data_IF_824972386339
#
_entry.id   IF_824972386339
#
_cell.length_a   1.000
_cell.length_b   1.000
_cell.length_c   1.000
_cell.angle_alpha   90.00
_cell.angle_beta   90.00
_cell.angle_gamma   90.00
#
_symmetry.space_group_name_H-M   'P 1'
#
loop_
_entity.id
_entity.type
_entity.pdbx_description
1 polymer ?
#
# COMPACT_ATOMS: atom_id res chain seq x y z
N UNK A 1 20.01 -5.56 -13.43
CA UNK A 1 19.86 -4.41 -13.57
C UNK A 1 19.75 -3.77 -11.97
N UNK A 2 20.42 -2.43 -12.49
CA UNK A 2 20.23 -1.67 -11.48
C UNK A 2 18.57 -0.53 -10.78
N UNK A 3 18.22 -1.18 -9.78
CA UNK A 3 17.03 -0.43 -9.13
C UNK A 3 17.20 0.34 -9.13
N UNK A 4 15.83 1.70 -10.09
CA UNK A 4 15.79 2.97 -9.48
C UNK A 4 14.42 3.09 -8.70
N UNK A 5 14.48 4.72 -7.79
CA UNK A 5 13.34 4.86 -7.04
C UNK A 5 12.59 4.96 -7.94
N UNK A 6 11.02 4.96 -7.67
CA UNK A 6 9.72 5.18 -7.90
C UNK A 6 9.57 6.78 -7.68
N UNK A 7 9.08 7.02 -8.88
CA UNK A 7 7.93 8.82 -8.33
C UNK A 7 7.32 9.04 -7.27
N UNK A 8 7.08 7.54 -6.70
CA UNK A 8 5.72 7.56 -5.52
C UNK A 8 6.57 8.17 -4.09
N UNK A 9 7.99 7.38 -4.50
CA UNK A 9 8.92 7.02 -3.29
C UNK A 9 9.75 8.60 -3.61
N UNK A 10 9.77 9.35 -4.56
CA UNK A 10 11.00 10.59 -4.52
C UNK A 10 10.11 11.47 -4.08
N UNK A 11 8.63 11.54 -4.49
CA UNK A 11 7.42 12.51 -3.20
C UNK A 11 7.54 12.23 -2.16
N UNK A 12 7.30 11.14 -1.71
CA UNK A 12 7.43 10.71 -0.40
C UNK A 12 8.53 11.48 0.37
N UNK A 13 9.81 10.83 -0.27
CA UNK A 13 11.28 11.22 0.36
C UNK A 13 11.48 13.05 0.52
N UNK A 14 10.89 14.02 -0.55
CA UNK A 14 10.71 15.35 -0.66
C UNK A 14 9.68 15.60 0.68
N UNK A 15 8.43 15.43 0.69
CA UNK A 15 7.73 15.53 1.72
C UNK A 15 8.60 15.20 2.78
N UNK A 16 8.64 14.60 3.16
CA UNK A 16 9.32 13.88 4.36
C UNK A 16 10.37 14.99 5.01
N UNK A 17 11.23 15.08 3.64
CA UNK A 17 12.48 16.22 4.29
C UNK A 17 11.74 17.48 4.23
N UNK A 18 10.53 18.28 3.68
CA UNK A 18 9.87 19.61 4.67
C UNK A 18 9.56 19.47 5.56
N UNK A 19 9.21 18.12 6.03
CA UNK A 19 8.59 17.62 7.34
C UNK A 19 9.08 18.07 8.61
N UNK A 20 11.06 17.34 8.39
CA UNK A 20 12.23 17.44 8.73
C UNK A 20 12.46 18.81 9.33
N UNK A 21 12.46 19.61 8.28
CA UNK A 21 12.87 20.72 8.08
C UNK A 21 12.00 21.59 8.98
N UNK A 22 10.94 21.80 8.63
CA UNK A 22 10.11 22.18 9.78
C UNK A 22 10.47 21.75 11.08
N UNK A 23 10.52 20.43 11.39
CA UNK A 23 10.88 19.87 12.50
C UNK A 23 12.32 20.83 13.31
N UNK A 24 13.11 20.68 12.46
CA UNK A 24 14.12 21.52 12.98
C UNK A 24 14.40 23.00 12.95
N UNK A 25 13.61 23.55 12.16
CA UNK A 25 13.18 25.28 12.54
C UNK A 25 12.54 25.47 13.56
N UNK A 26 11.74 24.17 14.05
CA UNK A 26 10.79 24.57 15.51
C UNK A 26 11.78 24.17 16.67
N UNK A 27 12.70 23.43 16.48
CA UNK A 27 13.75 23.18 17.42
C UNK A 27 14.59 24.68 17.66
N UNK A 28 14.94 25.18 16.68
CA UNK A 28 15.85 26.20 16.72
C UNK A 28 15.20 27.33 17.08
N UNK A 29 13.99 27.68 16.50
CA UNK A 29 13.57 28.69 16.97
C UNK A 29 13.09 28.51 18.69
N UNK A 30 13.14 29.69 19.59
CA UNK A 30 12.78 29.33 20.95
C UNK A 30 11.25 29.68 20.69
N UNK A 31 10.59 29.26 19.83
CA UNK A 31 9.34 28.96 20.43
C UNK A 31 8.67 28.48 21.51
N UNK A 32 7.70 29.08 21.12
CA UNK A 32 6.86 28.34 22.64
C UNK A 32 6.05 27.31 22.45
N UNK A 33 6.65 26.71 23.86
CA UNK A 33 6.31 25.07 24.33
C UNK A 33 5.24 23.97 23.39
N UNK A 34 4.04 25.09 23.28
CA UNK A 34 2.80 24.42 23.01
C UNK A 34 3.01 24.13 21.74
N UNK A 35 3.75 25.52 20.65
CA UNK A 35 3.84 25.29 19.16
C UNK A 35 5.20 23.89 19.29
N UNK A 36 5.91 24.03 19.49
CA UNK A 36 6.74 22.86 19.38
C UNK A 36 6.36 21.62 19.65
N UNK A 37 5.16 21.10 20.51
CA UNK A 37 4.37 19.91 20.68
C UNK A 37 3.66 19.82 19.85
N UNK A 38 2.78 20.92 19.06
CA UNK A 38 2.35 21.03 18.16
C UNK A 38 2.68 20.34 16.39
N UNK A 39 3.78 21.46 16.68
CA UNK A 39 4.75 20.75 15.16
C UNK A 39 5.30 19.46 15.50
N UNK A 40 5.83 18.71 16.72
CA UNK A 40 6.00 17.67 16.54
C UNK A 40 5.23 16.54 16.45
N UNK A 41 3.60 16.38 17.05
CA UNK A 41 3.03 15.92 16.82
C UNK A 41 2.69 15.43 15.52
N UNK A 42 2.16 17.24 14.71
CA UNK A 42 1.77 17.14 13.16
C UNK A 42 3.18 16.10 12.71
N UNK A 43 4.19 16.05 12.62
CA UNK A 43 5.25 15.60 11.91
C UNK A 43 5.01 14.31 11.61
N UNK A 44 4.32 13.40 13.13
CA UNK A 44 4.02 12.08 13.15
C UNK A 44 2.58 12.12 12.13
N UNK A 45 1.87 12.27 11.96
CA UNK A 45 0.32 12.57 11.73
C UNK A 45 1.25 12.69 9.96
N UNK A 46 1.54 13.70 9.51
CA UNK A 46 2.17 14.17 8.51
C UNK A 46 3.10 13.05 7.58
N UNK A 47 3.81 12.41 9.05
CA UNK A 47 4.46 11.11 8.10
C UNK A 47 4.00 9.93 7.82
N UNK A 48 2.93 9.66 8.37
CA UNK A 48 2.22 8.29 8.36
C UNK A 48 0.96 8.92 7.32
N UNK A 49 0.45 10.02 7.15
CA UNK A 49 -0.56 10.30 5.67
C UNK A 49 0.65 10.16 4.40
N UNK A 50 1.63 11.18 4.63
CA UNK A 50 2.35 10.42 2.97
C UNK A 50 3.34 9.02 3.11
N UNK A 51 3.32 8.10 4.03
CA UNK A 51 3.56 6.78 3.70
C UNK A 51 1.86 5.96 3.08
N UNK A 52 0.84 6.22 3.75
CA UNK A 52 -0.56 6.06 3.22
C UNK A 52 -0.72 6.66 1.57
N UNK A 53 0.03 7.64 1.41
CA UNK A 53 0.15 8.13 -0.12
C UNK A 53 0.83 7.47 -1.17
N UNK A 54 2.16 7.15 -0.52
CA UNK A 54 3.73 6.25 -1.43
C UNK A 54 2.63 5.10 -1.71
N UNK A 55 1.82 4.76 -0.47
CA UNK A 55 1.70 3.31 -0.30
C UNK A 55 -0.22 3.23 -2.06
N UNK A 56 -0.96 4.13 -1.80
CA UNK A 56 -1.53 4.44 -3.17
C UNK A 56 -0.77 4.75 -4.19
N UNK A 57 -0.49 5.55 -4.41
CA UNK A 57 0.44 5.68 -5.74
C UNK A 57 1.56 4.87 -6.37
N UNK A 58 1.98 4.09 -5.40
CA UNK A 58 2.64 3.31 -6.17
C UNK A 58 1.84 1.86 -6.48
N UNK A 59 0.86 1.33 -5.91
CA UNK A 59 -0.53 0.61 -6.10
C UNK A 59 -1.24 0.95 -7.64
N UNK A 60 -1.03 2.57 -7.86
CA UNK A 60 -2.25 3.26 -9.08
C UNK A 60 -0.78 2.90 -10.12
N UNK A 61 0.34 2.92 -9.76
CA UNK A 61 1.51 2.96 -10.91
C UNK A 61 1.22 1.37 -11.56
N UNK A 62 1.29 0.61 -10.31
CA UNK A 62 1.23 -0.86 -10.47
C UNK A 62 0.02 -1.35 -11.19
N UNK A 63 -1.27 -0.77 -11.02
CA UNK A 63 -2.32 -0.78 -11.58
C UNK A 63 -2.19 -0.56 -13.39
N UNK A 64 -1.31 0.60 -13.45
CA UNK A 64 -1.36 1.30 -14.88
C UNK A 64 -0.16 0.41 -15.70
N UNK A 65 0.58 -0.30 -15.29
CA UNK A 65 1.46 -1.63 -15.70
C UNK A 65 0.59 -2.29 -15.82
N UNK A 66 0.08 -2.66 -15.21
CA UNK A 66 -0.59 -4.25 -15.70
C UNK A 66 -1.78 -3.79 -16.78
N UNK A 67 -2.33 -2.54 -16.93
CA UNK A 67 -3.02 -2.37 -18.00
C UNK A 67 -2.68 -2.40 -19.32
N UNK A 68 -1.12 -1.64 -19.34
CA UNK A 68 -0.39 -0.98 -20.28
C UNK A 68 0.62 -2.63 -20.92
N UNK A 69 0.96 -3.42 -20.06
CA UNK A 69 1.59 -4.54 -20.57
C UNK A 69 1.15 -5.73 -20.38
N UNK A 70 0.01 -5.90 -19.54
CA UNK A 70 -0.75 -7.20 -19.53
C UNK A 70 -1.69 -7.40 -20.94
N UNK A 71 -1.66 -7.94 -21.75
CA UNK A 71 -2.37 -8.25 -23.86
C UNK A 71 -3.39 -9.07 -23.13
N UNK A 72 -3.90 -9.03 -21.98
CA UNK A 72 -5.38 -9.68 -21.99
C UNK A 72 -5.47 -10.27 -20.39
N UNK A 73 -6.19 -11.28 -19.51
CA UNK A 73 -6.00 -10.89 -18.28
C UNK A 73 -5.52 -12.46 -18.02
N UNK A 74 -5.26 -13.16 -18.71
CA UNK A 74 -4.22 -14.52 -18.18
C UNK A 74 -2.90 -14.26 -17.53
N UNK A 75 -1.80 -12.74 -18.43
CA UNK A 75 -1.32 -12.69 -17.99
C UNK A 75 -0.57 -11.69 -16.77
N UNK A 76 -2.22 -11.27 -16.18
CA UNK A 76 -2.49 -10.74 -14.68
C UNK A 76 -2.17 -11.27 -13.45
N UNK A 77 -0.86 -11.37 -12.60
CA UNK A 77 -0.99 -12.42 -11.50
C UNK A 77 -1.93 -12.86 -10.95
N UNK A 78 -2.38 -14.19 -10.86
CA UNK A 78 -3.21 -14.73 -10.44
C UNK A 78 -4.21 -14.70 -9.48
N UNK A 79 -3.71 -14.19 -8.45
CA UNK A 79 -3.57 -13.47 -7.18
C UNK A 79 -4.71 -11.98 -7.47
N UNK A 80 -4.19 -11.60 -8.38
CA UNK A 80 -4.93 -10.27 -8.92
C UNK A 80 -6.16 -10.39 -9.81
N UNK A 81 -5.75 -11.56 -10.07
CA UNK A 81 -7.07 -11.66 -11.55
C UNK A 81 -8.25 -12.62 -10.13
N UNK A 82 -7.60 -13.01 -9.40
CA UNK A 82 -9.45 -13.69 -8.47
C UNK A 82 -9.66 -13.10 -7.48
N UNK A 83 -8.90 -11.36 -6.98
CA UNK A 83 -9.02 -10.43 -6.10
C UNK A 83 -10.33 -9.45 -7.13
N UNK A 84 -9.97 -9.07 -8.40
CA UNK A 84 -10.40 -8.53 -9.18
C UNK A 84 -12.03 -8.90 -9.48
N UNK A 85 -12.11 -10.38 -10.05
CA UNK A 85 -13.32 -11.33 -10.29
C UNK A 85 -14.14 -11.22 -9.11
N UNK A 86 -13.36 -11.52 -7.61
CA UNK A 86 -14.23 -11.64 -6.58
C UNK A 86 -14.85 -10.30 -6.05
N UNK A 87 -14.13 -9.25 -6.49
CA UNK A 87 -14.70 -7.75 -5.84
C UNK A 87 -16.08 -7.27 -7.22
N UNK A 88 -15.42 -7.47 -8.26
CA UNK A 88 -16.35 -6.85 -9.23
C UNK A 88 -17.50 -7.70 -9.98
N UNK A 89 -17.59 -9.24 -9.01
CA UNK A 89 -18.78 -9.88 -9.21
C UNK A 89 -19.25 -9.73 -8.06
N UNK A 90 -19.38 -9.08 -7.20
CA UNK A 90 -20.03 -9.13 -5.98
C UNK A 90 -20.26 -10.45 -4.93
N UNK A 91 -19.20 -11.26 -4.79
CA UNK A 91 -19.19 -12.66 -4.63
C UNK A 91 -18.99 -12.29 -3.01
N UNK A 92 -18.53 -11.27 -2.60
CA UNK A 92 -18.51 -10.81 -0.90
C UNK A 92 -19.65 -11.05 -0.41
N UNK A 93 -20.88 -10.31 -1.13
CA UNK A 93 -21.94 -10.28 -0.39
C UNK A 93 -23.10 -11.72 -0.44
N UNK A 94 -22.46 -12.72 -2.06
CA UNK A 94 -23.00 -13.61 -2.37
C UNK A 94 -22.52 -14.75 -1.33
N UNK A 95 -21.19 -14.45 -0.86
CA UNK A 95 -20.75 -15.52 0.40
C UNK A 95 -21.55 -15.44 1.53
N UNK A 96 -21.44 -13.97 1.93
CA UNK A 96 -21.87 -13.75 3.16
C UNK A 96 -23.38 -13.77 3.40
N UNK A 97 -24.28 -13.87 1.93
CA UNK A 97 -25.87 -14.35 2.32
C UNK A 97 -26.04 -15.90 2.25
N UNK A 98 -25.18 -17.02 1.73
CA UNK A 98 -24.90 -18.08 1.61
C UNK A 98 -24.14 -18.88 3.39
N UNK A 99 -23.61 -17.94 4.03
CA UNK A 99 -23.59 -18.07 5.16
C UNK A 99 -24.48 -17.81 6.57
N UNK A 100 -25.19 -16.99 5.90
CA UNK A 100 -26.38 -16.38 6.77
C UNK A 100 -27.81 -17.81 6.85
N UNK A 101 -27.64 -18.67 5.94
CA UNK A 101 -28.68 -19.48 5.85
C UNK A 101 -29.75 -19.43 3.96
N UNK A 102 -28.65 -18.40 3.32
CA UNK A 102 -29.29 -18.87 1.99
C UNK A 102 -29.19 -20.54 1.22
N UNK A 103 -30.57 -20.98 0.39
CA UNK A 103 -30.73 -22.07 0.34
C UNK A 103 -29.43 -22.21 -0.90
N UNK A 104 -28.91 -23.38 -1.26
CA UNK A 104 -28.24 -23.39 -2.80
C UNK A 104 -28.34 -23.21 -3.97
N UNK A 105 -29.96 -23.67 -4.16
CA UNK A 105 -30.65 -22.73 -5.31
C UNK A 105 -30.04 -21.36 -5.96
N UNK A 106 -30.43 -20.21 -4.18
CA UNK A 106 -30.12 -19.03 -4.83
C UNK A 106 -29.11 -18.40 -4.54
N UNK A 107 -28.05 -19.55 -3.97
CA UNK A 107 -26.52 -19.26 -4.42
C UNK A 107 -25.93 -19.39 -5.48
N UNK A 108 -25.86 -20.22 -6.31
CA UNK A 108 -26.24 -21.18 -7.35
C UNK A 108 -26.45 -20.14 -8.94
N UNK A 109 -28.03 -19.77 -8.24
CA UNK A 109 -28.43 -18.39 -9.17
C UNK A 109 -27.29 -17.13 -9.08
N UNK A 110 -27.69 -16.26 -8.23
CA UNK A 110 -26.29 -15.63 -8.01
C UNK A 110 -25.52 -15.50 -8.70
N UNK A 111 -24.36 -16.60 -8.35
CA UNK A 111 -23.14 -17.48 -8.82
C UNK A 111 -23.45 -16.68 -10.26
N UNK A 112 -24.22 -17.91 -10.84
CA UNK A 112 -24.69 -17.74 -12.35
C UNK A 112 -24.41 -16.72 -12.77
N UNK A 113 -25.41 -15.90 -12.38
CA UNK A 113 -25.62 -14.09 -12.81
C UNK A 113 -24.13 -13.42 -12.78
N UNK A 114 -23.38 -13.53 -11.46
CA UNK A 114 -21.92 -13.13 -11.40
C UNK A 114 -21.00 -13.72 -12.56
N UNK A 115 -21.13 -15.14 -13.20
CA UNK A 115 -20.33 -15.80 -14.60
C UNK A 115 -20.62 -15.18 -15.81
N UNK A 116 -21.93 -14.36 -15.66
CA UNK A 116 -22.63 -14.24 -17.25
C UNK A 116 -22.27 -12.82 -16.92
N UNK A 117 -22.06 -11.84 -16.04
CA UNK A 117 -21.36 -10.76 -15.96
C UNK A 117 -20.46 -10.02 -16.46
N UNK A 118 -20.48 -8.80 -16.16
CA UNK A 118 -18.82 -7.97 -16.80
C UNK A 118 -17.36 -8.55 -16.47
N UNK A 119 -17.47 -8.93 -15.35
CA UNK A 119 -16.38 -9.84 -14.49
C UNK A 119 -16.09 -10.96 -15.44
N UNK A 120 -17.35 -12.01 -16.08
CA UNK A 120 -16.39 -13.15 -17.19
C UNK A 120 -15.17 -12.34 -17.69
N UNK A 121 -15.32 -11.39 -18.44
CA UNK A 121 -13.68 -11.16 -19.08
C UNK A 121 -12.49 -11.58 -18.19
N UNK A 122 -12.62 -11.20 -16.79
CA UNK A 122 -11.43 -11.90 -15.94
C UNK A 122 -11.17 -13.64 -15.93
N UNK A 123 -12.50 -14.15 -16.15
CA UNK A 123 -12.19 -15.51 -16.28
C UNK A 123 -11.62 -16.45 -17.64
N UNK A 124 -11.71 -15.35 -18.89
CA UNK A 124 -11.88 -15.26 -20.13
C UNK A 124 -9.99 -14.81 -20.34
N UNK A 125 -9.16 -15.86 -20.92
CA UNK A 125 -7.83 -15.58 -20.88
C UNK A 125 -7.44 -15.03 -22.22
N UNK A 126 -8.87 -14.38 -23.14
CA UNK A 126 -8.30 -13.98 -24.70
C UNK A 126 -8.37 -12.26 -24.22
N UNK A 127 -9.79 -12.10 -23.29
CA UNK A 127 -10.38 -10.50 -23.29
C UNK A 127 -9.39 -9.92 -22.36
N UNK A 128 -8.79 -8.37 -22.74
CA UNK A 128 -8.10 -7.57 -22.91
C UNK A 128 -8.56 -6.91 -21.33
N UNK A 129 -7.33 -6.89 -20.24
CA UNK A 129 -7.39 -6.58 -19.22
C UNK A 129 -8.32 -5.31 -18.49
N UNK A 130 -9.10 -4.25 -19.42
CA UNK A 130 -9.98 -3.21 -19.05
C UNK A 130 -9.40 -2.16 -18.26
N UNK A 131 -10.08 -1.64 -17.73
CA UNK A 131 -9.73 -0.16 -16.89
C UNK A 131 -9.36 -1.09 -15.06
N UNK A 132 -8.36 -0.77 -15.06
CA UNK A 132 -8.24 -0.79 -13.51
C UNK A 132 -7.40 0.48 -13.02
N UNK A 133 -7.73 0.92 -11.73
CA UNK A 133 -6.90 1.59 -10.72
C UNK A 133 -6.00 0.95 -9.63
N UNK A 134 -5.20 1.76 -9.03
CA UNK A 134 -4.87 1.18 -7.37
C UNK A 134 -5.82 0.84 -6.69
N UNK A 135 -7.30 1.78 -6.73
CA UNK A 135 -8.01 1.44 -5.89
C UNK A 135 -8.52 -0.04 -5.70
N UNK A 136 -8.44 -0.08 -7.25
CA UNK A 136 -9.04 -2.03 -7.02
C UNK A 136 -8.18 -3.03 -6.65
N UNK A 137 -6.75 -2.74 -6.81
CA UNK A 137 -6.21 -3.57 -5.77
C UNK A 137 -6.17 -3.05 -4.52
N UNK A 138 -5.74 -2.31 -4.28
CA UNK A 138 -6.26 -1.53 -2.80
C UNK A 138 -7.50 -2.44 -1.83
N UNK A 139 -8.44 -2.22 -2.89
CA UNK A 139 -9.63 -2.73 -1.76
C UNK A 139 -10.12 -1.52 -0.62
N UNK A 140 -10.10 -2.08 0.34
CA UNK A 140 -10.66 -1.67 1.62
C UNK A 140 -9.38 -1.42 2.63
N UNK A 141 -7.94 -2.29 2.10
CA UNK A 141 -6.82 -2.06 2.20
C UNK A 141 -6.08 -0.93 2.56
N UNK A 142 -6.53 0.38 2.65
CA UNK A 142 -5.88 1.64 2.13
C UNK A 142 -4.83 2.16 3.70
N UNK A 143 -5.35 1.32 4.84
CA UNK A 143 -3.96 1.79 5.70
C UNK A 143 -2.94 0.97 6.09
N UNK A 144 -1.73 1.33 6.01
CA UNK A 144 -0.69 0.50 6.34
C UNK A 144 -0.50 -0.12 7.61
N UNK A 145 -1.62 -1.03 8.12
CA UNK A 145 -1.55 -2.08 8.77
C UNK A 145 -0.48 -3.15 8.48
N UNK A 146 -0.10 -4.45 9.52
CA UNK A 146 0.42 -5.46 8.78
C UNK A 146 -0.32 -6.49 7.81
N UNK A 147 -1.62 -7.19 7.96
CA UNK A 147 -2.35 -7.31 8.30
C UNK A 147 -2.94 -6.73 6.37
N UNK A 148 -3.16 -5.45 6.10
CA UNK A 148 -3.79 -4.96 4.88
C UNK A 148 -2.16 -4.89 3.75
N UNK A 149 -0.98 -5.19 4.93
CA UNK A 149 -0.17 -4.79 3.61
C UNK A 149 0.06 -6.15 2.74
N UNK A 150 0.34 -7.43 3.88
CA UNK A 150 0.26 -8.60 3.41
C UNK A 150 -0.94 -9.05 2.61
N UNK A 151 -2.31 -9.00 2.66
CA UNK A 151 -3.25 -8.91 1.66
C UNK A 151 -2.83 -8.15 0.06
N UNK A 152 -2.66 -6.65 0.53
CA UNK A 152 -2.84 -6.11 -0.90
C UNK A 152 -1.29 -6.78 -1.78
N UNK A 153 -0.30 -7.13 -1.10
CA UNK A 153 1.32 -7.28 -1.67
C UNK A 153 0.79 -8.84 -2.21
N UNK A 154 0.12 -9.53 -1.55
CA UNK A 154 -0.38 -10.94 -2.05
C UNK A 154 -1.31 -10.89 -3.23
N UNK A 155 -1.81 -10.11 -3.72
CA UNK A 155 -2.60 -9.41 -4.68
C UNK A 155 -1.95 -9.81 -5.96
N UNK A 156 -0.92 -9.20 -5.76
CA UNK A 156 0.25 -8.68 -6.84
C UNK A 156 1.46 -10.15 -6.76
N UNK A 157 1.10 -10.91 -6.45
CA UNK A 157 1.92 -12.03 -6.18
C UNK A 157 2.91 -11.90 -5.42
N UNK A 158 2.88 -11.53 -4.39
CA UNK A 158 4.22 -11.49 -3.27
C UNK A 158 3.20 -11.81 -1.71
N UNK A 159 3.66 -13.05 -1.88
CA UNK A 159 3.56 -14.25 -0.75
C UNK A 159 3.81 -13.87 0.39
N UNK A 160 5.02 -13.53 1.11
CA UNK A 160 5.11 -12.74 2.56
C UNK A 160 6.11 -11.17 2.40
N UNK A 161 5.20 -10.08 2.03
CA UNK A 161 5.85 -8.86 2.01
C UNK A 161 7.04 -8.42 3.18
N UNK A 162 7.12 -9.10 4.53
CA UNK A 162 7.71 -8.57 5.47
C UNK A 162 9.14 -9.30 5.24
N UNK A 163 9.12 -10.71 5.01
CA UNK A 163 10.20 -11.48 4.56
C UNK A 163 10.90 -11.17 3.53
N UNK A 164 10.36 -10.49 2.17
CA UNK A 164 10.97 -9.72 1.36
C UNK A 164 11.41 -8.54 1.21
N UNK A 165 10.88 -7.44 2.69
CA UNK A 165 11.20 -6.44 2.45
C UNK A 165 12.74 -6.58 4.01
N UNK A 166 12.52 -7.99 4.93
CA UNK A 166 13.65 -8.27 5.72
C UNK A 166 14.98 -8.70 4.84
N UNK A 167 14.53 -9.37 3.89
CA UNK A 167 16.14 -9.66 3.05
C UNK A 167 16.28 -8.37 1.86
N UNK A 168 16.00 -7.50 1.90
CA UNK A 168 16.08 -6.03 1.20
C UNK A 168 16.97 -5.01 2.44
N UNK A 169 16.01 -4.98 3.20
CA UNK A 169 16.55 -4.19 4.55
C UNK A 169 17.39 -4.59 5.41
N UNK A 170 17.88 -5.78 5.58
CA UNK A 170 18.89 -6.36 6.70
C UNK A 170 18.47 -6.32 8.15
N UNK A 171 17.10 -5.89 8.20
CA UNK A 171 16.19 -5.72 9.64
C UNK A 171 14.58 -5.88 9.62
N UNK A 172 14.74 -5.95 10.76
CA UNK A 172 12.67 -6.49 11.16
C UNK A 172 11.72 -5.35 11.04
N UNK A 173 11.43 -5.53 9.69
CA UNK A 173 9.92 -4.53 8.87
C UNK A 173 9.17 -4.32 10.12
N UNK A 174 8.44 -5.66 10.37
CA UNK A 174 7.82 -5.13 11.41
C UNK A 174 7.30 -4.70 12.51
N UNK A 175 8.72 -4.61 12.90
CA UNK A 175 9.13 -3.55 14.14
C UNK A 175 9.61 -2.51 13.74
N UNK A 176 9.69 -2.08 12.16
CA UNK A 176 9.70 -0.47 12.01
C UNK A 176 8.02 -0.06 11.91
N UNK A 177 7.56 -0.86 11.11
CA UNK A 177 6.05 -0.46 10.89
C UNK A 177 5.54 -0.15 12.69
N UNK A 178 5.55 -0.74 13.20
CA UNK A 178 5.05 -0.79 14.70
C UNK A 178 5.32 0.41 15.45
N UNK A 179 6.64 0.78 15.31
CA UNK A 179 7.56 1.30 15.84
C UNK A 179 6.57 3.09 15.40
N UNK A 180 6.38 3.27 14.06
CA UNK A 180 5.60 3.78 13.22
C UNK A 180 4.19 4.21 13.91
N UNK A 181 3.34 3.38 13.94
CA UNK A 181 1.68 2.83 14.41
C UNK A 181 1.64 3.44 15.60
N UNK A 182 2.37 2.84 16.58
CA UNK A 182 1.84 3.16 18.22
C UNK A 182 2.64 4.55 18.55
N UNK A 183 3.26 5.44 17.64
CA UNK A 183 3.38 6.87 18.21
C UNK A 183 2.18 7.62 17.70
N UNK A 184 1.51 7.19 16.61
CA UNK A 184 0.47 7.71 16.17
C UNK A 184 -0.61 7.43 16.77
N UNK A 185 -0.87 6.47 17.11
CA UNK A 185 -1.95 5.90 17.77
C UNK A 185 -2.05 6.44 19.71
N UNK A 186 -0.67 6.28 19.87
CA UNK A 186 -0.87 7.07 21.43
C UNK A 186 -1.23 8.55 21.58
N UNK A 187 -0.87 9.03 20.13
CA UNK A 187 -0.91 10.81 19.89
C UNK A 187 -2.64 11.02 19.54
N UNK A 188 -3.29 10.21 19.14
CA UNK A 188 -4.24 9.52 18.74
C UNK A 188 -5.87 9.66 20.10
N UNK A 189 -4.65 8.80 20.90
CA UNK A 189 -5.94 8.81 22.12
C UNK A 189 -5.26 9.81 23.25
N UNK A 190 -4.47 10.47 23.35
CA UNK A 190 -3.71 11.15 24.13
C UNK A 190 -3.72 12.76 23.88
N UNK A 191 -3.88 13.30 22.67
CA UNK A 191 -3.64 14.76 22.49
C UNK A 191 -1.92 15.18 22.44
N UNK A 192 -1.33 14.32 23.04
CA UNK A 192 -0.42 14.75 23.73
C UNK A 192 0.74 13.44 23.48
N UNK A 193 2.18 13.65 23.33
CA UNK A 193 2.94 12.77 23.80
C UNK A 193 4.59 12.85 24.82
N UNK A 194 3.94 12.14 25.90
CA UNK A 194 4.79 13.14 27.03
C UNK A 194 5.62 11.67 26.76
N UNK A 195 7.19 12.39 27.33
CA UNK A 195 8.79 11.89 27.25
C UNK A 195 9.14 11.89 25.93
N UNK A 196 8.27 12.31 24.63
CA UNK A 196 8.77 11.66 23.45
C UNK A 196 9.57 13.65 23.13
N UNK A 197 10.75 13.57 22.33
CA UNK A 197 11.86 14.61 21.97
C UNK A 197 11.84 14.96 20.86
N UNK A 198 12.24 15.73 20.60
CA UNK A 198 12.39 16.36 18.81
C UNK A 198 13.50 15.27 18.01
N UNK A 199 14.58 14.18 18.91
CA UNK A 199 14.90 13.19 18.68
C UNK A 199 13.97 12.18 18.40
N UNK A 200 13.35 11.49 18.90
CA UNK A 200 12.57 10.67 19.17
C UNK A 200 11.88 10.87 17.90
N UNK A 201 10.86 11.86 17.53
CA UNK A 201 10.28 12.10 16.11
C UNK A 201 10.99 12.01 14.98
N UNK A 202 12.59 12.63 15.29
CA UNK A 202 13.33 12.33 13.69
C UNK A 202 13.42 11.20 13.86
N UNK A 203 13.71 10.16 14.70
CA UNK A 203 13.93 8.65 14.28
C UNK A 203 13.01 7.69 13.88
N UNK A 204 11.53 8.49 14.36
CA UNK A 204 10.55 7.85 13.73
C UNK A 204 10.55 7.73 12.10
N UNK A 205 10.57 9.43 11.76
CA UNK A 205 10.45 9.23 10.08
C UNK A 205 12.09 9.02 9.78
N UNK A 206 12.50 8.36 10.20
CA UNK A 206 14.10 7.88 9.46
C UNK A 206 13.51 6.27 9.24
N UNK A 207 12.94 5.73 10.60
CA UNK A 207 12.54 4.73 10.49
C UNK A 207 11.44 4.38 8.94
N UNK A 208 10.41 5.82 9.20
CA UNK A 208 9.58 5.30 7.73
C UNK A 208 10.07 5.50 7.01
N UNK A 209 11.01 6.36 6.30
CA UNK A 209 11.86 6.57 4.77
C UNK A 209 12.46 4.95 4.92
N UNK A 210 12.85 4.44 5.49
CA UNK A 210 13.30 2.96 5.61
C UNK A 210 12.38 1.80 5.48
N UNK A 211 11.47 2.08 5.88
CA UNK A 211 10.17 1.00 5.69
C UNK A 211 9.59 1.23 4.19
N UNK A 212 9.23 2.45 3.81
CA UNK A 212 8.99 2.95 2.60
C UNK A 212 10.03 2.59 1.15
N UNK A 213 11.53 2.81 1.81
CA UNK A 213 12.46 2.34 0.96
C UNK A 213 12.51 0.70 0.53
N UNK A 214 12.01 -0.06 1.39
CA UNK A 214 11.75 -1.92 1.39
C UNK A 214 10.18 -1.71 0.75
N UNK A 215 9.57 -1.13 1.22
CA UNK A 215 7.98 -1.34 -0.11
C UNK A 215 8.40 -1.42 -1.24
N UNK A 216 9.10 -0.14 -1.85
CA UNK A 216 9.19 0.38 -3.51
C UNK A 216 10.43 -0.75 -3.80
N UNK A 217 11.35 -1.32 -2.97
CA UNK A 217 12.20 -2.56 -4.08
C UNK A 217 11.24 -3.79 -3.80
N UNK A 218 10.93 -3.79 -2.73
CA UNK A 218 9.53 -5.23 -3.25
C UNK A 218 8.20 -5.16 -3.89
N UNK A 219 8.12 -3.54 -4.40
CA UNK A 219 7.05 -3.42 -5.79
C UNK A 219 7.76 -3.29 -7.15
N UNK A 220 8.96 -3.00 -7.04
CA UNK A 220 10.35 -3.35 -7.93
C UNK A 220 10.11 -4.43 -8.05
N UNK A 221 10.77 -5.41 -7.25
CA UNK A 221 10.10 -6.93 -7.09
C UNK A 221 9.62 -7.48 -8.17
N UNK A 222 7.78 -7.18 -7.61
CA UNK A 222 6.45 -7.33 -8.53
C UNK A 222 6.50 -7.07 -9.62
N UNK A 223 7.21 -5.90 -9.86
CA UNK A 223 6.91 -5.70 -11.62
C UNK A 223 7.84 -6.59 -12.38
N UNK A 224 8.71 -6.50 -11.64
CA UNK A 224 9.91 -7.72 -12.35
C UNK A 224 9.81 -9.30 -13.04
N UNK A 225 8.72 -9.90 -11.53
CA UNK A 225 8.20 -11.06 -11.62
C UNK A 225 6.86 -11.03 -12.68
N UNK A 226 6.36 -10.10 -12.82
CA UNK A 226 5.07 -10.16 -13.77
C UNK A 226 5.06 -9.09 -15.33
N UNK A 227 6.18 -8.65 -15.34
CA UNK A 227 6.33 -8.18 -16.62
C UNK A 227 7.79 -7.80 -16.77
N UNK A 228 7.88 -6.63 -16.85
CA UNK A 228 10.00 -6.49 -17.04
C UNK A 228 10.53 -5.15 -16.73
N UNK A 229 11.67 -5.05 -16.52
CA UNK A 229 12.20 -3.51 -16.39
C UNK A 229 11.53 -2.22 -16.80
N UNK A 230 11.40 -2.45 -17.96
CA UNK A 230 10.71 -1.25 -18.67
C UNK A 230 10.02 -0.75 -18.51
N UNK A 231 8.70 -1.71 -18.28
CA UNK A 231 7.76 -1.69 -17.24
C UNK A 231 7.89 -0.70 -16.19
N UNK A 232 8.77 -0.64 -15.41
CA UNK A 232 9.14 -0.09 -13.95
C UNK A 232 9.63 1.14 -14.26
N UNK A 233 10.09 1.13 -15.45
CA UNK A 233 11.08 2.86 -15.67
C UNK A 233 9.74 3.27 -16.65
N UNK A 234 8.89 2.90 -17.18
CA UNK A 234 8.12 3.77 -17.86
C UNK A 234 7.04 4.01 -17.57
N UNK A 235 6.78 3.58 -15.87
CA UNK A 235 5.58 4.10 -15.80
C UNK A 235 5.49 4.26 -14.21
N UNK A 236 6.50 3.78 -13.41
CA UNK A 236 7.13 3.91 -12.01
C UNK A 236 8.13 5.01 -11.42
N UNK A 237 9.61 4.86 -12.66
CA UNK A 237 10.27 6.32 -12.75
C UNK A 237 10.00 7.21 -13.68
#
# INVERSE_FOLDING_TARGET
>A
MAYLQSKARAAFEESLKDIRERLKLAKKSKVHVSLAEYVMASSIFLGHAQMENYISDVFSGFAQVSVTQARNCSELPENLRAHLFFRRSNMKALVAKSLAGGGEKDFLKSLSGSLAGPARALLDTTQGVGVMVGGDILGDSKYPSQDNLRAVFNRIGIGDVFSSMNSVLRQDSKLLLSAIGSLRTQLAHSATLPGTGYKDIKEVLTKTSRFVRGLDRVMYTAVLQNYDDAAWKDHLC
#
